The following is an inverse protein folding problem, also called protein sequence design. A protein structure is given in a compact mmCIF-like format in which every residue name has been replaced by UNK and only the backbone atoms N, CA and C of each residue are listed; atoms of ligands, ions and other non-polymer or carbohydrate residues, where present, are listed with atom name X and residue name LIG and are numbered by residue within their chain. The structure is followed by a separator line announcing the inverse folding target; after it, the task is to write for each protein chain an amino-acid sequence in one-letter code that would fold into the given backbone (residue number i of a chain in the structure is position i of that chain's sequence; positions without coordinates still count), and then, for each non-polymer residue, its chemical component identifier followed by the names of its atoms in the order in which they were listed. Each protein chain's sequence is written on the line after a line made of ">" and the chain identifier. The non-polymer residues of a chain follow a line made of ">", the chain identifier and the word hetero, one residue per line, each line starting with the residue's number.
data_IF_119007773408
#
_entry.id   IF_119007773408
#
_cell.length_a   1.000
_cell.length_b   1.000
_cell.length_c   1.000
_cell.angle_alpha   90.00
_cell.angle_beta   90.00
_cell.angle_gamma   90.00
#
_symmetry.space_group_name_H-M   'P 1'
#
loop_
_entity.id
_entity.type
_entity.pdbx_description
1 polymer ?
#
# COMPACT_ATOMS: atom_id res chain seq x y z
N UNK A 1 -80.60 -13.45 -6.66
CA UNK A 1 -79.76 -13.89 -7.90
C UNK A 1 -78.96 -13.68 -7.38
N UNK A 2 -77.99 -15.31 -7.50
CA UNK A 2 -76.10 -15.65 -7.50
C UNK A 2 -75.59 -15.29 -5.93
N UNK A 3 -75.30 -16.10 -5.54
CA UNK A 3 -74.45 -16.73 -4.52
C UNK A 3 -73.16 -16.81 -5.50
N UNK A 4 -71.51 -15.90 -5.51
CA UNK A 4 -70.53 -16.20 -6.38
C UNK A 4 -69.64 -17.00 -5.11
N UNK A 5 -69.08 -17.96 -5.48
CA UNK A 5 -68.40 -18.61 -4.48
C UNK A 5 -67.08 -18.51 -5.10
N UNK A 6 -66.02 -18.37 -4.14
CA UNK A 6 -64.96 -18.47 -3.28
C UNK A 6 -63.50 -18.93 -3.72
N UNK A 7 -63.32 -18.88 -4.94
CA UNK A 7 -61.77 -19.91 -5.53
C UNK A 7 -60.40 -19.59 -5.12
N UNK A 8 -60.00 -20.26 -4.59
CA UNK A 8 -58.24 -19.78 -3.94
C UNK A 8 -57.54 -19.66 -5.12
N UNK A 9 -56.38 -18.67 -4.47
CA UNK A 9 -55.39 -18.15 -5.43
C UNK A 9 -54.35 -19.18 -5.79
N UNK A 10 -53.86 -19.04 -7.12
CA UNK A 10 -52.95 -20.22 -7.57
C UNK A 10 -51.41 -19.60 -6.92
N UNK A 11 -51.11 -21.25 -6.79
CA UNK A 11 -49.31 -21.52 -6.22
C UNK A 11 -48.91 -20.85 -7.21
N UNK A 12 -47.60 -19.91 -6.72
CA UNK A 12 -46.76 -19.36 -7.14
C UNK A 12 -45.59 -20.76 -7.24
N UNK A 13 -45.12 -20.37 -8.71
CA UNK A 13 -44.09 -21.84 -9.38
C UNK A 13 -43.06 -21.31 -8.16
N UNK A 14 -42.61 -22.16 -7.80
CA UNK A 14 -40.98 -22.18 -6.81
C UNK A 14 -39.73 -21.99 -7.40
N UNK A 15 -39.14 -20.82 -7.96
CA UNK A 15 -38.07 -20.63 -8.68
C UNK A 15 -36.71 -22.02 -8.25
N UNK A 16 -36.81 -22.85 -8.76
CA UNK A 16 -35.71 -23.69 -8.71
C UNK A 16 -34.27 -22.87 -9.29
N UNK A 17 -33.60 -22.39 -8.53
CA UNK A 17 -32.43 -21.61 -8.79
C UNK A 17 -31.79 -23.38 -9.50
N UNK A 18 -31.21 -22.78 -10.51
CA UNK A 18 -30.40 -24.35 -11.19
C UNK A 18 -28.89 -23.88 -10.54
N UNK A 19 -28.65 -25.36 -9.89
CA UNK A 19 -28.06 -25.59 -9.15
C UNK A 19 -26.41 -25.53 -10.34
N UNK A 20 -25.82 -24.71 -10.23
CA UNK A 20 -24.37 -25.08 -10.81
C UNK A 20 -23.81 -25.73 -10.82
N UNK A 21 -23.01 -27.07 -11.33
CA UNK A 21 -22.76 -28.08 -11.17
C UNK A 21 -21.28 -27.75 -10.18
N UNK A 22 -21.00 -28.84 -9.61
CA UNK A 22 -19.75 -28.18 -8.62
C UNK A 22 -18.60 -28.28 -9.03
N UNK A 23 -17.92 -26.93 -9.03
CA UNK A 23 -17.16 -26.76 -9.97
C UNK A 23 -15.57 -27.85 -9.62
N UNK A 24 -15.13 -28.57 -11.12
CA UNK A 24 -14.23 -29.77 -10.99
C UNK A 24 -13.13 -29.05 -10.30
N UNK A 25 -12.85 -29.81 -9.05
CA UNK A 25 -11.17 -29.52 -8.57
C UNK A 25 -10.48 -29.71 -9.95
N UNK A 26 -9.16 -28.67 -9.68
CA UNK A 26 -8.02 -28.98 -10.33
C UNK A 26 -6.71 -28.97 -10.00
N UNK A 27 -5.98 -29.80 -10.20
CA UNK A 27 -4.35 -29.82 -9.52
C UNK A 27 -3.69 -28.48 -9.94
N UNK A 28 -3.21 -28.11 -8.61
CA UNK A 28 -2.04 -26.99 -9.59
C UNK A 28 -0.87 -27.48 -9.96
N UNK A 29 -0.55 -26.98 -11.00
CA UNK A 29 0.53 -27.16 -11.68
C UNK A 29 1.83 -26.87 -11.18
N UNK A 30 2.09 -26.50 -9.81
CA UNK A 30 3.69 -25.81 -9.58
C UNK A 30 3.74 -26.50 -8.10
N UNK A 31 2.57 -26.99 -7.60
CA UNK A 31 2.47 -27.46 -6.00
C UNK A 31 1.88 -28.61 -5.81
N UNK A 32 2.19 -29.97 -7.00
CA UNK A 32 1.97 -31.41 -6.92
C UNK A 32 2.65 -31.98 -6.70
N UNK A 33 3.29 -32.67 -5.77
CA UNK A 33 4.29 -33.54 -5.23
C UNK A 33 3.55 -34.89 -5.04
N UNK A 34 4.12 -35.64 -5.67
CA UNK A 34 3.64 -37.49 -5.59
C UNK A 34 3.54 -37.80 -4.37
N UNK A 35 4.90 -37.75 -3.45
CA UNK A 35 5.15 -37.79 -2.25
C UNK A 35 4.56 -36.95 -1.14
N UNK A 36 3.41 -36.10 -1.57
CA UNK A 36 3.02 -34.85 -0.30
C UNK A 36 2.13 -35.33 0.68
N UNK A 37 2.15 -35.04 1.50
CA UNK A 37 1.77 -35.92 2.97
C UNK A 37 -0.13 -35.24 3.39
N UNK A 38 0.13 -33.79 2.53
CA UNK A 38 -1.36 -33.63 2.91
C UNK A 38 -1.88 -32.68 1.67
N UNK A 39 -3.22 -32.35 1.42
CA UNK A 39 -3.92 -31.17 0.29
C UNK A 39 -4.33 -30.22 0.62
N UNK A 40 -4.32 -29.14 0.35
CA UNK A 40 -4.75 -27.88 0.35
C UNK A 40 -5.98 -27.61 -0.79
N UNK A 41 -7.13 -26.93 -0.48
CA UNK A 41 -7.68 -26.60 -1.36
C UNK A 41 -8.36 -25.27 -0.89
N UNK A 42 -8.05 -24.55 -2.63
CA UNK A 42 -8.15 -23.26 -2.37
C UNK A 42 -9.45 -23.07 -3.83
N UNK A 43 -10.52 -22.68 -3.09
CA UNK A 43 -11.41 -22.54 -4.21
C UNK A 43 -11.63 -23.72 -4.86
N UNK A 44 -11.35 -23.84 -6.16
CA UNK A 44 -11.33 -24.90 -7.11
C UNK A 44 -9.84 -25.48 -7.58
N UNK A 45 -8.59 -25.34 -6.63
CA UNK A 45 -7.82 -25.41 -6.57
C UNK A 45 -7.24 -26.30 -5.58
N UNK A 46 -6.22 -28.09 -6.05
CA UNK A 46 -5.84 -29.02 -5.13
C UNK A 46 -4.49 -28.37 -5.18
N UNK A 47 -3.86 -28.46 -4.10
CA UNK A 47 -1.73 -28.04 -3.48
C UNK A 47 -1.73 -29.33 -3.31
N UNK A 48 -0.96 -30.24 -3.35
CA UNK A 48 -0.67 -31.25 -2.84
C UNK A 48 0.83 -31.30 -2.34
N UNK A 49 1.10 -31.19 -0.74
CA UNK A 49 2.13 -30.76 -0.42
C UNK A 49 2.95 -30.81 1.02
N UNK A 50 3.85 -30.39 1.82
CA UNK A 50 4.45 -31.58 2.95
C UNK A 50 3.80 -30.79 3.85
N UNK A 51 3.66 -31.58 5.22
CA UNK A 51 2.70 -31.32 6.32
C UNK A 51 4.05 -29.89 6.91
N UNK A 52 4.95 -30.68 6.94
CA UNK A 52 6.07 -30.37 8.43
C UNK A 52 6.78 -29.06 8.12
N UNK A 53 7.01 -28.69 6.53
CA UNK A 53 7.01 -27.00 6.87
C UNK A 53 6.15 -26.29 7.45
N UNK A 54 4.69 -26.48 7.07
CA UNK A 54 3.80 -25.52 7.22
C UNK A 54 3.57 -25.72 8.38
N UNK A 55 3.24 -26.82 9.51
CA UNK A 55 2.86 -26.89 10.84
C UNK A 55 4.19 -26.26 11.40
N UNK A 56 5.40 -26.28 10.82
CA UNK A 56 6.75 -25.85 11.77
C UNK A 56 6.51 -24.35 11.92
N UNK A 57 6.13 -23.17 10.89
CA UNK A 57 5.95 -22.02 10.24
C UNK A 57 4.38 -21.70 10.95
N UNK A 58 3.76 -22.07 10.78
CA UNK A 58 2.51 -21.62 11.33
C UNK A 58 1.90 -22.52 12.88
N UNK A 59 1.50 -21.75 13.87
CA UNK A 59 0.82 -22.27 14.58
C UNK A 59 -1.08 -22.67 14.45
N UNK A 60 -1.17 -21.94 13.58
CA UNK A 60 -2.31 -21.98 12.68
C UNK A 60 -2.73 -23.55 11.98
N UNK A 61 -1.55 -23.46 11.21
CA UNK A 61 -1.56 -24.91 10.50
C UNK A 61 -1.04 -26.28 11.35
N UNK A 62 0.00 -26.01 12.10
CA UNK A 62 0.27 -26.85 13.53
C UNK A 62 -1.64 -27.67 13.92
N UNK A 63 -2.03 -26.38 14.22
CA UNK A 63 -3.33 -27.18 15.44
C UNK A 63 -4.26 -27.43 14.19
N UNK A 64 -4.44 -27.15 13.16
CA UNK A 64 -5.21 -27.70 12.67
C UNK A 64 -5.36 -29.11 11.66
N UNK A 65 -3.83 -29.09 11.40
CA UNK A 65 -3.64 -30.43 11.42
C UNK A 65 -3.09 -31.38 11.84
N UNK A 66 -3.37 -31.49 13.30
CA UNK A 66 -3.85 -31.95 14.76
C UNK A 66 -5.17 -32.54 15.58
N UNK A 67 -6.19 -31.57 14.74
CA UNK A 67 -7.16 -32.25 14.70
C UNK A 67 -7.59 -33.58 13.90
N UNK A 68 -8.48 -34.34 14.71
CA UNK A 68 -8.98 -35.27 14.12
C UNK A 68 -9.97 -34.80 12.63
N UNK A 69 -9.28 -35.66 11.67
CA UNK A 69 -9.89 -35.32 9.99
C UNK A 69 -11.30 -36.01 10.13
N UNK A 70 -12.74 -35.30 9.89
CA UNK A 70 -14.12 -35.97 9.71
C UNK A 70 -13.60 -36.81 8.55
N UNK A 71 -14.57 -38.01 8.81
CA UNK A 71 -14.72 -38.70 7.79
C UNK A 71 -14.76 -38.88 6.44
N UNK A 72 -13.65 -39.16 5.20
CA UNK A 72 -14.23 -38.30 3.65
C UNK A 72 -14.65 -38.83 3.35
N UNK A 73 -15.45 -38.23 2.81
CA UNK A 73 -16.76 -38.80 1.54
C UNK A 73 -16.09 -39.39 0.48
N UNK A 74 -16.58 -40.48 -0.55
CA UNK A 74 -15.76 -41.33 -1.50
C UNK A 74 -15.43 -40.44 -3.04
N UNK A 75 -16.41 -38.96 -2.30
CA UNK A 75 -16.70 -37.83 -3.99
C UNK A 75 -15.30 -37.43 -4.00
N UNK A 76 -13.89 -37.52 -3.38
CA UNK A 76 -12.41 -37.26 -3.93
C UNK A 76 -11.81 -38.65 -4.90
N UNK A 77 -11.02 -37.88 -5.55
CA UNK A 77 -10.27 -39.02 -6.50
C UNK A 77 -8.78 -39.26 -5.47
N UNK A 78 -8.56 -38.69 -4.37
CA UNK A 78 -7.68 -38.62 -3.21
C UNK A 78 -7.50 -40.17 -2.83
N UNK A 79 -6.20 -40.23 -2.59
CA UNK A 79 -5.63 -41.64 -1.20
C UNK A 79 -6.63 -41.49 -0.42
N UNK A 80 -7.57 -42.54 0.30
CA UNK A 80 -8.56 -42.11 1.25
C UNK A 80 -7.45 -42.02 2.84
N UNK A 81 -6.03 -41.61 2.84
CA UNK A 81 -5.45 -41.47 4.06
C UNK A 81 -4.68 -40.01 3.66
N UNK A 82 -4.79 -39.56 3.07
CA UNK A 82 -3.47 -38.36 2.94
C UNK A 82 -5.00 -37.17 3.94
N UNK A 83 -4.78 -36.09 4.67
CA UNK A 83 -5.15 -35.06 5.47
C UNK A 83 -5.70 -34.01 4.29
N UNK A 84 -6.79 -33.99 3.79
CA UNK A 84 -7.28 -32.34 3.54
C UNK A 84 -8.02 -31.54 3.77
N UNK A 85 -7.50 -30.34 3.43
CA UNK A 85 -7.87 -29.04 4.36
C UNK A 85 -8.48 -27.86 3.32
N UNK A 86 -9.90 -27.48 3.17
CA UNK A 86 -10.51 -26.48 2.94
C UNK A 86 -9.96 -24.83 3.30
N UNK A 87 -9.35 -23.97 2.20
CA UNK A 87 -8.99 -23.16 2.83
C UNK A 87 -10.05 -22.22 1.53
N UNK A 88 -10.11 -20.93 2.56
CA UNK A 88 -11.17 -19.63 2.08
C UNK A 88 -10.44 -19.08 1.09
N UNK A 89 -8.97 -19.10 1.10
CA UNK A 89 -8.23 -18.06 0.07
C UNK A 89 -7.90 -18.01 -1.49
N UNK A 90 -7.57 -16.86 -1.75
CA UNK A 90 -6.80 -17.73 -3.43
C UNK A 90 -6.22 -18.07 -3.26
N UNK A 91 -6.24 -18.99 -4.49
CA UNK A 91 -4.87 -20.07 -5.01
C UNK A 91 -4.19 -19.03 -5.44
N UNK A 92 -4.01 -17.86 -5.89
CA UNK A 92 -2.95 -17.14 -6.26
C UNK A 92 -2.13 -16.89 -5.23
N UNK A 93 -2.69 -16.14 -3.90
CA UNK A 93 -2.22 -16.03 -2.40
C UNK A 93 -1.19 -17.14 -1.90
N UNK A 94 -1.85 -18.05 -1.82
CA UNK A 94 -1.62 -19.34 -1.09
C UNK A 94 -0.25 -19.93 -1.83
N UNK A 95 -0.55 -19.83 -3.35
CA UNK A 95 0.85 -20.44 -4.24
C UNK A 95 2.25 -19.48 -3.83
N UNK A 96 2.10 -18.38 -3.48
CA UNK A 96 2.91 -17.29 -3.30
C UNK A 96 3.45 -17.68 -1.78
N UNK A 97 2.82 -17.89 -1.04
CA UNK A 97 3.14 -18.46 0.24
C UNK A 97 3.95 -19.74 0.29
N UNK A 98 3.51 -21.17 -0.40
CA UNK A 98 3.55 -21.97 -0.41
C UNK A 98 5.20 -22.39 -1.24
N UNK A 99 5.39 -21.14 -2.07
CA UNK A 99 6.73 -21.06 -2.48
C UNK A 99 7.64 -20.91 -2.06
N UNK A 100 7.67 -19.98 -0.69
CA UNK A 100 8.90 -19.95 0.44
C UNK A 100 8.82 -21.17 1.04
N UNK A 101 8.10 -22.21 0.96
CA UNK A 101 8.21 -23.79 1.74
C UNK A 101 8.76 -24.79 0.92
N UNK A 102 9.23 -24.06 -0.43
CA UNK A 102 9.75 -25.13 -1.11
C UNK A 102 11.40 -25.55 -0.83
N UNK A 103 12.13 -26.97 -1.67
CA UNK A 103 13.19 -27.18 -0.88
C UNK A 103 13.76 -25.85 -1.73
N UNK A 104 14.72 -25.31 -0.95
CA UNK A 104 15.64 -24.23 -1.97
C UNK A 104 15.51 -23.21 -1.50
N UNK A 105 14.15 -22.83 -1.80
CA UNK A 105 13.78 -21.22 -1.45
C UNK A 105 14.04 -21.24 0.22
N UNK A 106 14.69 -20.10 0.71
CA UNK A 106 14.94 -19.43 2.35
C UNK A 106 14.07 -18.24 2.29
N UNK A 107 14.08 -17.63 2.98
CA UNK A 107 13.70 -16.38 3.52
C UNK A 107 14.90 -15.27 3.24
N UNK A 108 16.19 -15.61 3.25
CA UNK A 108 17.65 -14.86 2.66
C UNK A 108 17.43 -15.26 1.08
N UNK A 109 17.32 -15.90 0.49
CA UNK A 109 16.84 -15.88 -0.85
C UNK A 109 16.13 -15.07 -1.66
N UNK A 110 14.69 -15.15 -0.92
CA UNK A 110 13.42 -14.25 -1.04
C UNK A 110 13.90 -12.93 -0.59
N UNK A 111 14.34 -12.43 0.06
CA UNK A 111 14.83 -11.42 0.57
C UNK A 111 16.07 -10.20 -0.25
N UNK A 112 16.76 -11.65 -1.39
CA UNK A 112 17.65 -10.85 -2.26
C UNK A 112 16.85 -11.08 -3.73
N UNK A 113 15.51 -11.48 -3.66
CA UNK A 113 14.79 -10.87 -4.83
C UNK A 113 13.76 -9.78 -4.64
N UNK A 114 13.67 -8.94 -5.80
CA UNK A 114 12.79 -8.24 -5.21
C UNK A 114 11.27 -8.56 -6.24
N UNK A 115 10.56 -9.01 -4.95
CA UNK A 115 9.82 -9.58 -5.28
C UNK A 115 8.57 -8.55 -5.42
N UNK A 116 7.35 -9.25 -6.39
CA UNK A 116 6.30 -8.34 -7.22
C UNK A 116 5.30 -7.53 -5.90
N UNK A 117 4.65 -6.82 -5.78
CA UNK A 117 3.33 -6.68 -5.04
C UNK A 117 2.49 -7.43 -4.62
N UNK A 118 2.16 -8.12 -5.22
CA UNK A 118 1.53 -9.44 -5.27
C UNK A 118 1.60 -10.71 -3.98
N UNK A 119 3.40 -10.77 -4.29
CA UNK A 119 4.07 -11.33 -3.39
C UNK A 119 4.09 -11.05 -2.17
N UNK A 120 4.36 -9.56 -2.27
CA UNK A 120 4.53 -8.88 -0.63
C UNK A 120 3.13 -8.73 -0.02
N UNK A 121 1.78 -8.70 -0.82
CA UNK A 121 0.12 -8.72 -0.28
C UNK A 121 0.48 -9.99 0.52
N UNK A 122 0.56 -11.07 -0.34
CA UNK A 122 -0.20 -12.46 -0.23
C UNK A 122 0.92 -13.09 1.04
N UNK A 123 2.16 -12.70 1.42
CA UNK A 123 3.08 -12.86 2.16
C UNK A 123 2.29 -12.48 3.62
N UNK A 124 2.22 -10.99 3.62
CA UNK A 124 1.30 -10.12 4.65
C UNK A 124 -0.05 -10.57 5.15
N UNK A 125 -0.86 -11.11 4.28
CA UNK A 125 -2.21 -11.70 4.16
C UNK A 125 -2.81 -12.82 5.15
N UNK A 126 -1.95 -13.85 4.29
CA UNK A 126 -1.79 -14.90 4.47
C UNK A 126 -1.23 -15.64 5.76
N UNK A 127 0.13 -14.46 5.86
CA UNK A 127 0.88 -14.51 7.32
C UNK A 127 0.59 -14.13 8.19
N UNK A 128 -0.43 -12.75 8.38
CA UNK A 128 -1.27 -12.65 9.07
C UNK A 128 -2.50 -13.48 10.05
N UNK A 129 -3.34 -14.38 8.80
CA UNK A 129 -4.11 -15.21 9.01
C UNK A 129 -3.96 -16.40 9.45
N UNK A 130 -2.34 -17.34 8.81
CA UNK A 130 -1.95 -18.32 9.48
C UNK A 130 -0.89 -18.53 10.35
N UNK A 131 -0.39 -16.81 10.82
CA UNK A 131 0.44 -16.84 11.94
C UNK A 131 1.87 -17.26 11.24
N UNK A 132 2.42 -17.18 10.27
CA UNK A 132 3.41 -17.26 9.50
C UNK A 132 4.52 -15.88 10.31
N UNK A 133 4.91 -15.50 11.37
CA UNK A 133 5.07 -14.06 11.72
C UNK A 133 6.39 -13.69 10.94
N UNK A 134 7.30 -14.75 10.96
CA UNK A 134 8.43 -14.17 9.37
C UNK A 134 8.16 -13.57 7.84
N UNK A 135 6.87 -13.91 7.72
CA UNK A 135 6.49 -13.41 6.38
C UNK A 135 5.67 -12.32 6.73
N UNK A 136 5.00 -11.88 7.59
CA UNK A 136 4.38 -10.39 7.88
C UNK A 136 5.80 -9.47 8.22
N UNK A 137 6.92 -10.36 8.91
CA UNK A 137 7.77 -9.27 9.15
C UNK A 137 8.19 -9.06 7.61
N UNK A 138 8.76 -9.55 6.93
CA UNK A 138 9.88 -9.14 5.60
C UNK A 138 8.29 -8.85 4.49
N UNK A 139 7.21 -8.90 4.75
CA UNK A 139 6.38 -8.56 3.86
C UNK A 139 6.56 -6.87 4.29
N UNK A 140 6.46 -6.57 5.39
CA UNK A 140 6.28 -4.95 5.84
C UNK A 140 7.82 -4.26 6.17
N UNK A 141 8.83 -5.32 5.79
CA UNK A 141 10.26 -4.59 5.48
C UNK A 141 10.07 -3.95 4.01
N UNK A 142 9.47 -5.05 3.11
CA UNK A 142 9.38 -4.37 1.67
C UNK A 142 8.28 -3.05 1.77
N UNK A 143 7.21 -3.14 2.53
CA UNK A 143 6.11 -2.21 2.29
C UNK A 143 6.62 -0.73 2.87
N UNK A 144 7.89 -1.09 3.85
CA UNK A 144 8.50 0.11 4.20
C UNK A 144 9.70 0.85 3.60
N UNK A 145 10.28 0.21 2.20
CA UNK A 145 10.84 0.28 1.18
C UNK A 145 10.25 1.39 0.57
N UNK A 146 8.80 1.31 0.20
CA UNK A 146 7.91 2.29 -0.77
C UNK A 146 7.03 3.07 0.47
N UNK A 147 6.95 2.88 1.59
CA UNK A 147 6.50 3.96 2.07
C UNK A 147 7.82 4.22 3.62
N UNK A 148 8.58 4.95 3.32
CA UNK A 148 9.58 5.05 4.72
C UNK A 148 8.82 5.79 5.61
N UNK A 149 9.12 5.43 6.64
CA UNK A 149 8.75 6.56 8.09
C UNK A 149 9.29 7.32 8.85
N UNK A 150 10.39 7.92 8.11
CA UNK A 150 11.23 8.77 8.46
C UNK A 150 11.92 9.69 7.33
N UNK A 151 11.99 11.00 7.67
CA UNK A 151 12.58 11.92 6.72
C UNK A 151 13.91 12.38 7.55
N UNK A 152 14.91 12.01 6.40
CA UNK A 152 16.35 12.21 5.92
C UNK A 152 16.49 13.80 5.75
N UNK A 153 17.35 14.42 6.44
CA UNK A 153 18.26 15.71 5.96
C UNK A 153 18.64 15.67 4.48
N UNK A 154 19.28 14.27 4.11
CA UNK A 154 20.18 13.93 2.89
C UNK A 154 19.05 13.42 1.67
N UNK A 155 17.84 13.45 2.00
CA UNK A 155 16.65 13.03 1.16
C UNK A 155 15.46 13.29 1.34
N UNK A 156 14.38 13.57 0.07
CA UNK A 156 12.94 13.65 0.51
C UNK A 156 12.54 12.16 0.71
N UNK A 157 11.11 12.08 1.53
CA UNK A 157 10.72 10.66 1.89
C UNK A 157 9.90 9.67 0.58
N UNK A 158 9.71 10.66 -0.50
CA UNK A 158 9.70 10.21 -1.86
C UNK A 158 10.08 10.13 -2.69
N UNK A 159 10.93 9.19 -2.75
CA UNK A 159 11.90 9.11 -3.56
C UNK A 159 11.42 8.39 -5.03
N UNK A 160 12.45 8.62 -5.72
CA UNK A 160 12.16 8.19 -7.74
C UNK A 160 12.29 6.42 -7.20
N UNK A 161 13.56 5.89 -6.37
CA UNK A 161 13.68 4.28 -6.49
C UNK A 161 12.95 3.66 -5.61
N UNK A 162 11.83 4.17 -5.34
CA UNK A 162 10.37 3.38 -4.38
C UNK A 162 9.73 2.55 -5.18
N UNK A 163 9.58 1.24 -4.84
CA UNK A 163 9.25 -0.01 -5.58
C UNK A 163 8.21 0.75 -6.46
N UNK A 164 7.97 0.43 -7.77
CA UNK A 164 6.80 1.19 -8.75
C UNK A 164 5.32 0.46 -8.93
N UNK A 165 6.11 -0.81 -8.08
CA UNK A 165 4.66 -2.31 -8.19
C UNK A 165 3.93 -1.63 -7.00
N UNK A 166 4.49 -1.24 -5.50
CA UNK A 166 4.15 -1.26 -4.55
C UNK A 166 3.62 0.20 -4.31
N UNK A 167 3.61 1.34 -5.34
CA UNK A 167 2.35 2.46 -4.95
C UNK A 167 1.74 2.45 -6.23
N UNK A 168 0.77 3.68 -6.26
CA UNK A 168 0.02 4.04 -7.64
C UNK A 168 -1.40 3.69 -6.38
N UNK A 169 -1.96 2.34 -7.42
CA UNK A 169 -3.48 2.20 -7.06
C UNK A 169 -2.93 0.59 -5.92
N UNK A 170 -2.05 0.48 -6.17
CA UNK A 170 -1.27 -0.70 -4.77
C UNK A 170 -1.14 -0.18 -3.49
N UNK A 171 -1.34 1.41 -3.36
CA UNK A 171 -1.61 1.80 -2.07
C UNK A 171 -2.93 1.67 -1.10
N UNK A 172 -3.62 1.37 -1.53
CA UNK A 172 -5.37 1.19 -1.39
C UNK A 172 -4.49 -0.11 -0.57
N UNK A 173 -3.85 -1.25 -0.84
CA UNK A 173 -3.86 -2.22 -0.38
C UNK A 173 -2.97 -1.93 0.79
N UNK A 174 -1.63 -1.15 0.57
CA UNK A 174 -0.73 -0.86 1.98
C UNK A 174 -1.07 -0.48 2.67
N UNK A 175 -2.56 0.61 2.74
CA UNK A 175 -3.33 1.11 3.64
C UNK A 175 -4.17 0.16 4.31
N UNK A 176 -5.11 -1.09 3.66
CA UNK A 176 -5.75 -2.09 4.55
C UNK A 176 -4.85 -3.31 4.64
N UNK A 177 -3.76 -3.22 4.47
CA UNK A 177 -2.39 -4.00 5.30
C UNK A 177 -2.13 -3.72 6.65
N UNK A 178 -1.73 -2.78 6.39
CA UNK A 178 -1.13 -1.61 7.62
C UNK A 178 -2.42 -1.77 8.57
N UNK A 179 -3.61 -1.12 8.22
CA UNK A 179 -4.69 -1.98 9.27
C UNK A 179 -5.16 -2.73 10.09
N UNK A 180 -4.77 -4.29 8.85
CA UNK A 180 -4.89 -5.48 8.98
C UNK A 180 -3.58 -5.61 10.20
N UNK A 181 -2.07 -5.68 9.73
CA UNK A 181 -0.96 -5.55 10.95
C UNK A 181 -0.87 -4.93 12.13
N UNK A 182 -1.73 -3.37 12.19
CA UNK A 182 -1.52 -2.28 13.17
C UNK A 182 -0.04 -1.77 12.94
N UNK A 183 0.06 -1.66 11.39
CA UNK A 183 1.33 -0.93 11.10
C UNK A 183 1.33 0.78 10.87
N UNK A 184 0.70 1.09 11.87
CA UNK A 184 0.62 2.47 11.36
C UNK A 184 1.13 3.50 11.16
N UNK A 185 2.77 2.90 11.08
CA UNK A 185 3.85 3.69 10.80
C UNK A 185 3.73 4.13 9.28
N UNK A 186 3.06 3.19 8.55
CA UNK A 186 2.76 2.98 7.02
C UNK A 186 1.83 3.98 6.60
N UNK A 187 0.94 4.31 7.60
CA UNK A 187 0.17 4.84 6.92
C UNK A 187 -0.25 6.03 6.24
N UNK A 188 0.72 6.98 7.18
CA UNK A 188 0.71 8.61 6.47
C UNK A 188 0.82 8.51 5.26
N UNK A 189 2.08 8.10 4.57
CA UNK A 189 3.12 7.83 3.27
C UNK A 189 1.77 6.87 2.31
N UNK A 190 1.13 6.05 2.72
CA UNK A 190 0.16 5.27 2.22
C UNK A 190 -1.14 6.03 1.86
N UNK A 191 -1.70 6.55 2.90
CA UNK A 191 -2.65 7.73 2.61
C UNK A 191 -2.54 8.47 2.03
N UNK A 192 -1.05 9.36 1.73
CA UNK A 192 -0.46 10.22 0.69
C UNK A 192 -0.67 9.59 -0.46
N UNK A 193 0.17 8.81 -1.13
CA UNK A 193 -0.53 8.01 -2.52
C UNK A 193 -1.40 7.89 -2.62
N UNK A 194 -2.80 6.88 -1.46
CA UNK A 194 -3.77 7.58 -2.05
C UNK A 194 -4.59 8.50 -3.21
N UNK A 195 -4.44 9.63 -2.03
CA UNK A 195 -4.70 11.01 -2.46
C UNK A 195 -4.58 11.14 -3.65
N UNK A 196 -3.19 10.83 -4.42
CA UNK A 196 -2.76 11.34 -5.80
C UNK A 196 -4.03 10.51 -6.94
N UNK A 197 -4.27 9.40 -6.66
CA UNK A 197 -4.97 8.58 -7.42
C UNK A 197 -6.39 9.70 -8.17
N UNK A 198 -6.56 10.28 -7.84
CA UNK A 198 -7.69 11.30 -8.14
C UNK A 198 -8.77 10.60 -8.00
N UNK A 199 -9.80 10.11 -9.33
CA UNK A 199 -11.06 9.91 -9.10
C UNK A 199 -10.67 8.46 -9.13
N UNK A 200 -9.79 7.84 -9.61
CA UNK A 200 -9.61 6.39 -9.82
C UNK A 200 -9.73 5.40 -8.23
N UNK A 201 -8.95 6.28 -7.22
CA UNK A 201 -9.62 5.61 -6.11
C UNK A 201 -10.30 4.76 -5.67
N UNK A 202 -11.81 5.36 -6.42
CA UNK A 202 -13.13 4.66 -6.15
C UNK A 202 -12.96 3.53 -7.21
N UNK A 203 -11.73 2.83 -7.99
CA UNK A 203 -11.83 1.50 -9.05
C UNK A 203 -11.24 0.70 -8.02
N UNK A 204 -10.66 0.73 -6.66
CA UNK A 204 -10.17 -0.20 -5.79
C UNK A 204 -8.25 -1.00 -6.70
N UNK A 205 -8.18 -1.69 -6.24
CA UNK A 205 -6.77 -2.61 -6.43
C UNK A 205 -7.52 -3.68 -7.13
N UNK A 206 -7.03 -4.12 -8.05
CA UNK A 206 -7.74 -5.70 -8.86
C UNK A 206 -6.34 -6.19 -8.74
N UNK A 207 -7.02 -7.74 -7.72
CA UNK A 207 -5.62 -8.53 -7.03
C UNK A 207 -6.01 -9.94 -8.36
N UNK A 208 -4.91 -10.69 -8.72
CA UNK A 208 -4.63 -11.72 -9.35
C UNK A 208 -5.62 -12.74 -9.78
N UNK A 209 -6.97 -12.66 -8.62
CA UNK A 209 -7.48 -13.68 -8.71
C UNK A 209 -9.03 -12.91 -9.52
N UNK A 210 -8.53 -11.87 -10.00
CA UNK A 210 -10.06 -10.71 -10.03
C UNK A 210 -11.36 -10.33 -9.46
N UNK A 211 -10.36 -10.60 -8.11
CA UNK A 211 -11.24 -9.64 -7.09
C UNK A 211 -10.81 -8.35 -7.05
N UNK A 212 -11.97 -6.90 -6.28
CA UNK A 212 -11.33 -6.11 -5.70
C UNK A 212 -11.10 -5.98 -4.56
N UNK A 213 -9.99 -5.30 -4.03
CA UNK A 213 -10.02 -4.35 -2.82
C UNK A 213 -10.46 -3.01 -3.24
N UNK A 214 -10.67 -2.23 -1.92
CA UNK A 214 -10.37 -0.76 -1.92
C UNK A 214 -10.93 -0.54 -0.52
N UNK A 215 -10.30 1.12 -0.52
CA UNK A 215 -10.12 1.46 0.83
C UNK A 215 -11.37 0.97 1.81
N UNK A 216 -11.41 0.96 3.38
CA UNK A 216 -12.78 1.64 3.69
C UNK A 216 -13.02 2.30 3.79
N UNK A 217 -14.44 2.91 3.46
CA UNK A 217 -15.09 3.96 3.73
C UNK A 217 -14.79 5.54 4.68
N UNK A 218 -14.11 4.57 6.14
CA UNK A 218 -13.36 5.95 7.20
C UNK A 218 -12.04 6.56 5.93
N UNK A 219 -11.20 5.53 5.60
CA UNK A 219 -10.29 5.66 4.73
C UNK A 219 -9.77 6.52 4.00
N UNK A 220 -11.08 6.37 2.89
CA UNK A 220 -11.39 6.54 1.40
C UNK A 220 -11.82 8.81 2.14
N UNK A 221 -13.05 8.63 3.62
CA UNK A 221 -12.91 9.50 3.63
C UNK A 221 -12.08 10.75 4.36
N UNK A 222 -10.95 9.72 4.75
CA UNK A 222 -10.01 10.61 5.14
C UNK A 222 -9.17 11.06 4.27
N UNK A 223 -8.89 10.31 3.12
CA UNK A 223 -8.08 10.68 2.00
C UNK A 223 -8.76 12.23 1.27
N UNK A 224 -10.10 11.93 1.36
CA UNK A 224 -10.80 13.06 0.49
C UNK A 224 -10.64 14.48 1.17
N UNK A 225 -11.23 14.31 3.12
CA UNK A 225 -10.73 15.45 3.75
C UNK A 225 -9.34 16.14 3.49
N UNK A 226 -8.13 14.67 3.70
CA UNK A 226 -7.06 15.27 3.67
C UNK A 226 -6.49 16.11 2.42
N UNK A 227 -7.10 16.10 1.03
CA UNK A 227 -6.60 16.57 -0.26
C UNK A 227 -6.98 18.18 0.08
N UNK A 228 -7.73 18.68 0.45
CA UNK A 228 -7.84 20.22 0.20
C UNK A 228 -6.56 20.59 1.02
N UNK A 229 -6.33 20.14 2.30
CA UNK A 229 -5.33 20.28 3.15
C UNK A 229 -3.94 20.68 3.00
N UNK A 230 -3.80 19.36 2.09
CA UNK A 230 -2.20 18.90 1.66
C UNK A 230 -1.83 19.71 0.61
N UNK A 231 -2.94 19.58 -0.60
CA UNK A 231 -3.11 21.50 -1.34
C UNK A 231 -2.64 22.44 -1.38
N UNK A 232 -3.47 23.19 0.07
CA UNK A 232 -3.21 24.34 0.79
C UNK A 232 -1.98 24.60 1.50
N UNK A 233 -1.29 23.41 1.94
CA UNK A 233 0.14 23.34 3.13
C UNK A 233 1.09 23.23 2.34
N UNK A 234 1.12 22.89 1.04
CA UNK A 234 1.79 23.00 -0.21
C UNK A 234 2.16 24.28 -1.00
N UNK A 235 1.02 25.16 -0.84
CA UNK A 235 0.73 26.52 -1.27
C UNK A 235 1.47 27.23 -0.70
N UNK A 236 0.71 26.99 0.84
CA UNK A 236 1.56 28.19 1.66
C UNK A 236 2.94 27.42 2.17
N UNK A 237 3.64 26.72 1.78
CA UNK A 237 4.97 26.30 1.66
C UNK A 237 5.88 27.06 0.62
N UNK A 238 5.41 27.10 -0.40
CA UNK A 238 6.33 27.89 -1.25
C UNK A 238 5.95 29.21 -1.20
N UNK A 239 4.66 30.05 -0.62
CA UNK A 239 4.94 31.53 -0.69
C UNK A 239 5.51 32.03 0.33
N UNK A 240 5.93 31.09 1.34
CA UNK A 240 6.71 31.38 2.62
C UNK A 240 8.09 31.18 2.19
N UNK A 241 8.50 29.98 1.60
CA UNK A 241 9.89 30.25 1.07
C UNK A 241 10.00 31.10 0.02
N UNK A 242 9.52 31.52 -1.03
CA UNK A 242 9.35 32.95 -1.78
C UNK A 242 9.50 34.06 -1.29
N UNK A 243 8.62 34.27 -0.16
CA UNK A 243 8.88 35.55 0.69
C UNK A 243 9.95 35.86 1.53
N UNK A 244 10.55 34.71 2.30
CA UNK A 244 11.59 34.35 2.95
C UNK A 244 13.07 34.63 1.94
N UNK A 245 12.88 34.04 0.93
CA UNK A 245 13.98 34.13 0.17
C UNK A 245 14.18 35.45 -0.91
N UNK A 246 13.10 36.51 -0.84
CA UNK A 246 12.86 37.70 -1.73
C UNK A 246 14.30 38.45 -1.63
N UNK A 247 14.69 39.28 -2.65
CA UNK A 247 15.50 39.92 -2.61
C UNK A 247 15.67 40.75 -1.29
N UNK A 248 17.06 41.23 -0.62
CA UNK A 248 17.17 41.91 0.48
C UNK A 248 16.41 41.30 2.06
N UNK A 249 15.66 40.26 1.61
CA UNK A 249 15.27 39.33 2.90
C UNK A 249 16.23 38.30 3.44
N UNK A 250 16.45 37.66 2.50
CA UNK A 250 18.16 37.15 2.88
C UNK A 250 18.94 37.00 3.63
N UNK A 251 19.46 38.10 3.48
CA UNK A 251 20.46 39.09 4.69
C UNK A 251 19.91 39.02 5.85
N UNK A 252 18.85 39.44 6.10
CA UNK A 252 17.67 39.55 7.06
C UNK A 252 17.65 38.00 7.12
N UNK A 253 17.12 36.97 7.20
CA UNK A 253 17.21 35.89 7.90
C UNK A 253 18.46 35.24 8.03
N UNK A 254 19.18 35.17 7.32
CA UNK A 254 20.64 34.41 6.93
C UNK A 254 21.65 35.57 7.23
N UNK A 255 22.18 35.53 8.16
CA UNK A 255 23.04 36.67 8.83
C UNK A 255 24.38 36.36 8.17
N UNK A 256 24.80 34.83 7.79
CA UNK A 256 25.93 34.68 7.03
C UNK A 256 25.95 34.17 5.56
N UNK A 257 24.95 34.94 5.16
CA UNK A 257 24.23 34.75 3.85
C UNK A 257 25.46 35.70 2.94
N UNK A 258 26.15 34.96 1.24
CA UNK A 258 26.48 35.70 0.50
C UNK A 258 26.41 35.44 -0.79
N UNK A 259 25.48 36.51 -1.10
CA UNK A 259 25.21 36.41 -2.64
C UNK A 259 26.37 36.77 -3.85
N UNK A 260 26.88 36.12 -4.52
CA UNK A 260 28.09 36.23 -5.76
C UNK A 260 27.20 36.55 -6.94
N UNK A 261 25.63 36.20 -7.42
CA UNK A 261 25.00 36.61 -8.67
C UNK A 261 24.30 37.82 -8.68
N UNK A 262 24.81 38.54 -7.49
CA UNK A 262 24.62 39.89 -7.36
C UNK A 262 22.56 40.19 -7.87
N UNK A 263 22.52 40.83 -8.79
CA UNK A 263 20.99 41.50 -9.54
C UNK A 263 20.46 40.18 -10.48
N UNK A 264 21.21 39.08 -10.61
CA UNK A 264 21.08 37.89 -11.32
C UNK A 264 19.96 36.89 -10.29
N UNK A 265 20.63 37.06 -9.40
CA UNK A 265 20.02 36.13 -8.05
C UNK A 265 18.50 36.79 -7.69
N UNK A 266 18.26 38.01 -7.71
CA UNK A 266 17.66 38.89 -7.43
C UNK A 266 16.33 38.65 -8.13
N UNK A 267 16.64 38.73 -9.96
CA UNK A 267 15.61 38.97 -10.66
C UNK A 267 15.36 36.78 -10.88
N UNK A 268 16.12 36.06 -10.67
CA UNK A 268 15.41 34.35 -10.52
C UNK A 268 14.92 34.34 -9.49
N UNK A 269 14.53 35.07 -8.50
CA UNK A 269 13.89 34.59 -7.37
C UNK A 269 12.60 35.31 -7.57
N UNK A 270 12.29 36.84 -8.04
CA UNK A 270 11.05 37.35 -8.75
C UNK A 270 10.83 36.71 -9.72
N UNK A 271 11.33 35.81 -10.73
CA UNK A 271 10.76 35.55 -11.71
C UNK A 271 9.95 33.77 -11.00
N UNK A 272 10.59 33.18 -9.97
CA UNK A 272 10.30 32.26 -9.72
C UNK A 272 8.85 32.35 -8.91
N UNK A 273 8.90 33.75 -8.12
CA UNK A 273 7.46 33.95 -7.27
C UNK A 273 6.70 34.63 -8.39
N UNK A 274 6.84 35.16 -9.55
CA UNK A 274 5.84 35.59 -10.60
C UNK A 274 5.17 34.64 -11.51
N UNK A 275 5.85 33.42 -11.56
CA UNK A 275 5.59 31.64 -12.58
C UNK A 275 4.89 31.53 -11.60
N UNK A 276 5.08 31.23 -9.98
CA UNK A 276 4.15 30.78 -9.26
C UNK A 276 2.41 31.54 -9.26
N UNK A 277 3.04 32.66 -9.50
CA UNK A 277 1.20 33.46 -9.13
C UNK A 277 0.45 33.65 -10.46
N UNK A 278 1.46 32.81 -11.29
CA UNK A 278 0.99 33.16 -13.01
C UNK A 278 0.53 32.14 -13.49
N UNK A 279 0.76 30.76 -12.81
CA UNK A 279 0.03 29.26 -13.42
C UNK A 279 0.83 28.70 -13.47
N UNK A 280 0.90 28.49 -11.90
CA UNK A 280 1.48 27.02 -11.06
C UNK A 280 0.56 26.63 -10.04
N UNK A 281 -0.33 27.69 -9.48
CA UNK A 281 -1.44 27.56 -8.72
C UNK A 281 -2.42 26.00 -9.38
N UNK A 282 -3.08 26.06 -10.12
CA UNK A 282 -3.51 25.25 -10.93
C UNK A 282 -3.03 23.51 -11.11
N UNK A 283 -1.52 23.76 -10.29
CA UNK A 283 -1.06 22.53 -10.81
C UNK A 283 -1.13 21.67 -9.15
N UNK A 284 -0.53 22.12 -8.16
CA UNK A 284 -0.21 21.61 -6.70
C UNK A 284 -0.56 20.59 -6.88
N UNK A 285 0.15 19.80 -6.86
CA UNK A 285 -0.13 18.18 -6.30
C UNK A 285 0.55 18.18 -4.79
N UNK A 286 -0.50 16.92 -4.25
CA UNK A 286 -0.34 16.93 -2.69
C UNK A 286 0.86 16.14 -2.29
N UNK A 287 1.85 15.89 -2.72
CA UNK A 287 2.80 15.60 -2.43
C UNK A 287 4.50 16.15 -2.93
N UNK A 288 4.18 17.32 -3.75
CA UNK A 288 5.02 18.38 -4.44
C UNK A 288 6.14 18.08 -3.52
N UNK A 289 6.27 18.94 -2.32
CA UNK A 289 6.96 19.45 -1.26
C UNK A 289 7.71 18.00 -0.95
N UNK A 290 7.16 16.98 -1.22
CA UNK A 290 8.07 15.57 -0.60
C UNK A 290 8.88 15.13 -1.93
N UNK A 291 8.22 15.70 -2.44
CA UNK A 291 9.14 14.92 -3.97
C UNK A 291 10.45 15.24 -4.09
N UNK A 292 11.03 14.07 -4.45
CA UNK A 292 13.01 14.48 -4.70
C UNK A 292 13.37 15.04 -6.19
N UNK A 293 12.36 14.67 -7.23
CA UNK A 293 12.49 15.29 -8.26
C UNK A 293 12.94 17.26 -8.40
N UNK A 294 14.11 17.24 -8.66
CA UNK A 294 14.76 18.37 -9.44
C UNK A 294 13.86 19.68 -10.51
N UNK A 295 12.86 19.29 -10.57
CA UNK A 295 11.79 19.86 -11.35
C UNK A 295 10.70 20.57 -10.16
N UNK A 296 11.65 20.98 -8.83
CA UNK A 296 10.74 21.39 -8.25
C UNK A 296 10.57 23.20 -8.76
N UNK A 297 9.14 23.42 -8.86
CA UNK A 297 8.60 24.45 -8.58
C UNK A 297 9.30 25.72 -7.21
N UNK A 298 9.93 24.84 -6.70
CA UNK A 298 10.30 25.42 -5.42
C UNK A 298 12.29 26.17 -5.21
N UNK A 299 12.66 25.71 -6.32
CA UNK A 299 14.32 26.21 -6.79
C UNK A 299 14.50 26.10 -8.30
N UNK A 300 15.03 27.55 -8.19
CA UNK A 300 16.03 27.67 -9.58
C UNK A 300 17.20 27.33 -9.40
N UNK A 301 18.02 26.11 -9.81
CA UNK A 301 19.13 25.80 -9.89
C UNK A 301 20.03 26.73 -10.57
N UNK A 302 19.89 27.88 -11.05
CA UNK A 302 20.52 29.18 -11.82
C UNK A 302 20.91 29.98 -10.53
N UNK A 303 20.51 30.33 -9.45
CA UNK A 303 20.81 30.65 -8.04
C UNK A 303 22.51 30.46 -7.92
N UNK A 304 23.05 31.29 -7.50
CA UNK A 304 24.22 31.57 -6.90
C UNK A 304 24.20 30.40 -5.50
N UNK A 305 25.82 29.53 -5.20
CA UNK A 305 25.57 29.07 -4.18
C UNK A 305 25.25 29.52 -2.71
N UNK A 306 25.58 30.33 -2.25
CA UNK A 306 25.14 31.08 -1.18
C UNK A 306 23.20 30.94 -1.00
N UNK A 307 22.39 31.63 -2.23
CA UNK A 307 21.31 31.86 -2.37
C UNK A 307 20.84 29.99 -2.63
N UNK A 308 20.98 29.50 -3.50
CA UNK A 308 20.78 27.94 -2.79
C UNK A 308 21.15 27.31 -1.82
N UNK A 309 21.91 27.86 -1.36
CA UNK A 309 21.79 26.91 0.43
C UNK A 309 20.68 27.53 1.43
N UNK A 310 20.83 28.41 1.43
CA UNK A 310 19.60 29.43 1.89
C UNK A 310 18.54 29.19 1.27
N UNK A 311 17.93 28.65 0.11
CA UNK A 311 16.27 28.51 -0.71
C UNK A 311 16.44 26.99 -0.17
N UNK A 312 17.64 26.08 -0.11
CA UNK A 312 17.06 24.58 0.10
C UNK A 312 17.04 24.44 1.91
N UNK A 313 17.58 25.73 2.70
CA UNK A 313 17.41 25.19 4.21
C UNK A 313 15.85 25.57 4.14
N UNK A 314 15.38 26.77 3.50
CA UNK A 314 13.99 27.08 3.57
C UNK A 314 13.10 26.11 3.20
N UNK A 315 13.58 25.54 2.20
CA UNK A 315 12.60 24.23 1.91
C UNK A 315 12.55 23.07 2.62
N UNK A 316 13.60 22.85 3.27
CA UNK A 316 13.91 21.72 4.30
C UNK A 316 13.04 22.24 5.37
N UNK A 317 12.96 23.10 5.83
CA UNK A 317 12.17 23.53 6.81
C UNK A 317 10.30 23.41 6.69
N UNK A 318 9.97 23.87 5.36
CA UNK A 318 8.98 23.19 5.25
C UNK A 318 9.01 22.09 4.83
N UNK A 319 9.56 20.94 4.02
CA UNK A 319 8.96 19.65 4.09
C UNK A 319 9.29 19.20 5.55
N UNK A 320 9.72 19.39 6.82
CA UNK A 320 10.09 19.15 8.05
C UNK A 320 8.30 19.43 8.56
N UNK A 321 7.68 20.70 8.73
CA UNK A 321 6.42 21.10 8.95
C UNK A 321 5.57 20.48 7.91
N UNK A 322 5.78 19.70 6.78
CA UNK A 322 4.76 19.05 6.10
C UNK A 322 4.80 17.82 6.67
N UNK A 323 5.58 17.33 6.93
CA UNK A 323 6.17 16.37 6.88
C UNK A 323 5.32 15.74 8.48
N UNK A 324 5.61 15.99 9.75
CA UNK A 324 4.95 16.36 10.95
C UNK A 324 3.91 16.17 11.31
N UNK A 325 3.45 17.07 10.12
CA UNK A 325 1.49 17.20 10.29
C UNK A 325 0.77 16.49 9.32
N UNK A 326 1.60 15.38 8.44
CA UNK A 326 0.83 14.16 7.83
C UNK A 326 -0.01 13.40 8.68
N UNK A 327 0.07 12.75 9.77
CA UNK A 327 -0.61 11.95 11.05
C UNK A 327 -1.87 12.72 11.09
N UNK A 328 -1.88 14.42 11.47
CA UNK A 328 -3.05 14.77 12.25
C UNK A 328 -3.72 15.21 10.70
N UNK A 329 -2.99 15.80 9.87
CA UNK A 329 -3.81 16.03 8.31
C UNK A 329 -4.84 14.49 8.18
N UNK A 330 -4.41 13.44 7.84
CA UNK A 330 -4.92 12.51 8.05
C UNK A 330 -6.06 11.71 9.47
N UNK A 331 -5.50 12.31 10.57
CA UNK A 331 -6.28 12.35 11.60
C UNK A 331 -6.08 10.80 12.12
N UNK A 332 -4.31 10.13 12.03
CA UNK A 332 -4.58 9.12 12.57
C UNK A 332 -3.32 9.16 13.50
N UNK A 333 -3.13 8.30 14.62
CA UNK A 333 -1.79 8.08 15.52
C UNK A 333 -0.66 7.66 14.61
N UNK A 334 0.34 7.76 15.25
CA UNK A 334 1.91 7.42 14.31
C UNK A 334 2.68 6.80 15.89
N UNK A 335 3.73 5.83 15.54
CA UNK A 335 4.21 5.43 16.24
C UNK A 335 5.53 6.73 16.90
N UNK A 336 6.09 6.63 18.01
CA UNK A 336 6.88 7.85 18.82
C UNK A 336 8.26 7.28 17.43
N UNK A 337 8.69 8.72 17.40
CA UNK A 337 10.13 8.78 16.07
C UNK A 337 9.46 9.08 15.06
N UNK A 338 7.92 9.11 14.36
CA UNK A 338 7.28 9.76 13.05
C UNK A 338 7.89 11.78 12.83
N UNK A 339 7.99 12.20 14.48
CA UNK A 339 7.89 13.51 14.48
C UNK A 339 9.68 13.76 14.45
N UNK A 340 10.42 14.59 13.20
CA UNK A 340 11.29 15.13 12.87
C UNK A 340 11.79 16.38 13.90
N UNK A 341 12.84 16.59 15.28
CA UNK A 341 12.83 17.54 15.66
C UNK A 341 13.13 19.27 15.00
#
# INVERSE_FOLDING_TARGET
>A
MQTADSAPPSKHPRNTAREEPPASLTKDGEFWYEDGTIVLIAKNVEFRVYRGPLAKHSPVFHDMLSMPQPPQLPTSTLNPSLPVIHLTDSPEDLRHVLRVFTVGASLEHLRAQAPSCHVVFSWIRLGHKYQFEQLVEEGLRHLRLAYPNQLTSDSTPVRRERPADLINQAAIVAVNLARLTESDDLLPLALLECCKLGETITQGYEREDGTREYLSPEDLGRCFAAKAKLALRNAEAVLQVQEAASPGNLERVFKDHRCNGQEECASLLALWRRLFCTGAVGDIEVDRLLMEDGNELFRSRSLCSGCLRCVDYLLMQQRTKFWNALPEIFNISVPEGWKVK
#
